data_IF_498379863026
#
_entry.id   IF_498379863026
#
_cell.length_a   1.000
_cell.length_b   1.000
_cell.length_c   1.000
_cell.angle_alpha   90.00
_cell.angle_beta   90.00
_cell.angle_gamma   90.00
#
_symmetry.space_group_name_H-M   'P 1'
#
loop_
_entity.id
_entity.type
_entity.pdbx_description
1 polymer ?
#
# COMPACT_ATOMS: atom_id res chain seq x y z
N UNK A 1 6.64 24.07 -26.89
CA UNK A 1 6.26 22.99 -27.88
C UNK A 1 6.61 21.76 -26.99
N UNK A 2 8.02 22.02 -26.21
CA UNK A 2 8.25 20.42 -25.70
C UNK A 2 7.18 20.06 -24.33
N UNK A 3 6.33 20.79 -23.77
CA UNK A 3 5.53 20.62 -22.77
C UNK A 3 4.69 19.53 -23.44
N UNK A 4 4.07 20.17 -24.32
CA UNK A 4 3.01 19.90 -25.17
C UNK A 4 3.35 18.24 -25.48
N UNK A 5 4.65 18.13 -26.01
CA UNK A 5 4.97 17.07 -26.34
C UNK A 5 4.48 15.68 -25.36
N UNK A 6 5.13 16.02 -24.63
CA UNK A 6 5.28 15.58 -23.03
C UNK A 6 3.72 15.27 -22.41
N UNK A 7 3.10 16.18 -22.82
CA UNK A 7 1.85 15.65 -22.36
C UNK A 7 0.98 14.73 -23.38
N UNK A 8 1.49 14.96 -24.55
CA UNK A 8 0.83 13.82 -26.15
C UNK A 8 1.09 12.64 -25.29
N UNK A 9 1.98 12.02 -24.80
CA UNK A 9 3.08 11.05 -24.82
C UNK A 9 2.49 10.66 -23.03
N UNK A 10 1.85 11.72 -22.45
CA UNK A 10 1.42 11.02 -20.84
C UNK A 10 1.84 11.17 -19.93
N UNK A 11 3.63 11.95 -20.16
CA UNK A 11 4.70 12.17 -19.30
C UNK A 11 4.14 13.97 -18.46
N UNK A 12 3.34 13.77 -17.57
CA UNK A 12 2.09 14.97 -17.23
C UNK A 12 3.22 15.73 -15.79
N UNK A 13 4.06 14.18 -15.84
CA UNK A 13 4.51 14.84 -14.27
C UNK A 13 6.15 15.62 -14.53
N UNK A 14 6.68 15.03 -15.38
CA UNK A 14 7.52 15.85 -16.45
C UNK A 14 7.43 16.64 -16.82
N UNK A 15 6.39 16.91 -17.51
CA UNK A 15 5.90 18.03 -18.37
C UNK A 15 5.82 19.35 -17.49
N UNK A 16 5.22 19.00 -16.10
CA UNK A 16 4.95 20.16 -15.22
C UNK A 16 6.24 20.29 -14.64
N UNK A 17 7.10 19.78 -14.34
CA UNK A 17 8.54 20.11 -14.05
C UNK A 17 9.33 20.42 -15.33
N UNK A 18 9.26 20.22 -16.03
CA UNK A 18 10.16 21.03 -17.51
C UNK A 18 10.99 22.07 -17.11
N UNK A 19 10.30 23.22 -16.82
CA UNK A 19 11.07 24.24 -16.70
C UNK A 19 12.04 24.13 -15.16
N UNK A 20 12.17 23.64 -14.31
CA UNK A 20 13.20 23.39 -13.10
C UNK A 20 13.55 22.43 -13.53
N UNK A 21 13.77 21.18 -14.49
CA UNK A 21 14.68 20.61 -14.93
C UNK A 21 15.22 21.08 -16.25
N UNK A 22 15.11 21.99 -16.90
CA UNK A 22 15.51 22.54 -17.70
C UNK A 22 16.78 23.58 -17.15
N UNK A 23 16.45 24.44 -16.10
CA UNK A 23 17.30 25.78 -15.35
C UNK A 23 18.62 24.46 -14.79
N UNK A 24 17.60 23.21 -14.42
CA UNK A 24 19.02 22.87 -13.45
C UNK A 24 20.11 22.12 -14.23
N UNK A 25 19.73 22.06 -15.90
CA UNK A 25 20.73 20.78 -16.82
C UNK A 25 21.56 22.07 -17.04
N UNK A 26 20.97 23.48 -17.33
CA UNK A 26 21.77 24.69 -17.75
C UNK A 26 22.88 25.02 -16.61
N UNK A 27 22.32 25.24 -15.24
CA UNK A 27 23.18 25.26 -14.07
C UNK A 27 24.43 23.99 -13.98
N UNK A 28 24.33 22.83 -14.26
CA UNK A 28 24.93 22.16 -14.11
C UNK A 28 26.07 21.39 -15.47
N UNK A 29 25.64 22.19 -16.56
CA UNK A 29 26.24 22.22 -18.24
C UNK A 29 25.93 20.33 -18.76
N UNK A 30 24.76 19.81 -17.80
CA UNK A 30 24.19 18.65 -17.87
C UNK A 30 24.62 17.94 -19.75
N UNK A 31 24.70 16.82 -19.81
CA UNK A 31 24.87 16.20 -21.22
C UNK A 31 23.12 16.33 -21.28
N UNK A 32 23.14 15.53 -22.76
CA UNK A 32 21.87 15.04 -23.51
C UNK A 32 21.24 13.87 -22.77
N UNK A 33 21.79 13.59 -22.48
CA UNK A 33 21.70 12.05 -21.65
C UNK A 33 21.55 12.13 -20.65
N UNK A 34 21.83 13.11 -19.65
CA UNK A 34 21.81 12.97 -17.97
C UNK A 34 20.62 13.90 -18.11
N UNK A 35 20.09 14.80 -19.02
CA UNK A 35 19.08 15.69 -18.75
C UNK A 35 17.94 14.79 -19.57
N UNK A 36 17.72 13.86 -20.36
CA UNK A 36 16.80 13.23 -20.71
C UNK A 36 16.88 11.89 -19.61
N UNK A 37 18.34 11.32 -18.91
CA UNK A 37 17.35 10.69 -17.89
C UNK A 37 16.66 11.48 -16.84
N UNK A 38 17.21 12.71 -16.07
CA UNK A 38 16.11 12.98 -15.17
C UNK A 38 14.85 13.82 -15.54
N UNK A 39 14.41 13.69 -16.97
CA UNK A 39 13.21 13.68 -17.50
C UNK A 39 12.42 12.32 -17.08
N UNK A 40 13.11 11.58 -17.04
CA UNK A 40 12.36 9.98 -17.72
C UNK A 40 11.75 9.23 -15.69
N UNK A 41 13.34 9.81 -15.02
CA UNK A 41 13.24 9.39 -13.60
C UNK A 41 12.47 10.28 -12.92
N UNK A 42 11.72 11.38 -13.00
CA UNK A 42 11.08 12.69 -12.67
C UNK A 42 9.90 12.41 -13.01
N UNK A 43 9.51 11.37 -14.50
CA UNK A 43 8.03 11.14 -14.60
C UNK A 43 7.88 9.70 -13.70
N UNK A 44 8.69 8.68 -13.50
CA UNK A 44 8.34 7.99 -13.19
C UNK A 44 8.19 7.97 -11.41
N UNK A 45 8.85 8.55 -10.71
CA UNK A 45 8.82 9.11 -9.37
C UNK A 45 7.08 9.69 -9.31
N UNK A 46 7.03 10.37 -9.86
CA UNK A 46 5.41 11.29 -10.33
C UNK A 46 4.50 9.93 -10.26
N UNK A 47 4.35 8.81 -11.27
CA UNK A 47 3.73 8.15 -11.18
C UNK A 47 3.46 6.89 -9.89
N UNK A 48 4.70 6.95 -9.53
CA UNK A 48 4.92 6.02 -8.31
C UNK A 48 4.51 7.03 -7.13
N UNK A 49 4.36 8.12 -6.84
CA UNK A 49 3.69 8.66 -5.84
C UNK A 49 2.40 8.60 -6.27
N UNK A 50 2.01 9.10 -7.42
CA UNK A 50 0.48 8.94 -7.27
C UNK A 50 0.01 7.63 -7.56
N UNK A 51 0.55 6.74 -7.79
CA UNK A 51 0.08 4.92 -7.63
C UNK A 51 0.08 4.79 -6.22
N UNK A 52 1.10 4.88 -5.55
CA UNK A 52 1.47 5.04 -3.81
C UNK A 52 -0.06 5.95 -2.99
N UNK A 53 -0.10 7.29 -3.58
CA UNK A 53 -1.37 7.51 -2.62
C UNK A 53 -2.69 7.04 -3.16
N UNK A 54 -3.02 6.67 -4.51
CA UNK A 54 -4.01 5.94 -4.96
C UNK A 54 -4.02 4.52 -4.02
N UNK A 55 -3.78 3.68 -3.64
CA UNK A 55 -2.80 2.80 -3.48
C UNK A 55 -3.42 2.58 -1.44
N UNK A 56 -2.84 3.66 -1.46
CA UNK A 56 -3.40 4.39 0.26
C UNK A 56 -4.68 4.61 0.41
N UNK A 57 -5.24 5.16 -0.15
CA UNK A 57 -6.62 5.67 -0.47
C UNK A 57 -7.52 4.38 -0.08
N UNK A 58 -7.09 3.52 -1.50
CA UNK A 58 -8.12 2.37 -1.61
C UNK A 58 -7.78 1.30 -0.39
N UNK A 59 -6.83 1.37 0.22
CA UNK A 59 -6.67 0.08 1.18
C UNK A 59 -7.34 0.64 2.21
N UNK A 60 -8.14 1.50 2.69
CA UNK A 60 -8.65 2.00 3.74
C UNK A 60 -8.68 1.28 5.34
N UNK A 61 -7.44 2.33 5.65
CA UNK A 61 -6.66 1.72 6.79
C UNK A 61 -7.19 2.47 7.98
N UNK A 62 -6.80 2.02 9.29
CA UNK A 62 -7.74 2.64 10.39
C UNK A 62 -6.64 3.38 10.60
N UNK A 63 -7.39 5.14 11.21
CA UNK A 63 -6.60 6.26 11.17
C UNK A 63 -5.53 5.88 12.16
N UNK A 64 -4.53 7.10 12.00
CA UNK A 64 -2.95 6.95 13.13
C UNK A 64 -2.01 5.88 12.61
N UNK A 65 -2.10 5.07 12.02
CA UNK A 65 -1.33 3.83 11.03
C UNK A 65 0.26 4.42 11.40
N UNK A 66 1.51 4.02 11.69
CA UNK A 66 2.58 4.62 11.66
C UNK A 66 3.53 3.90 10.90
N UNK A 67 4.46 3.95 9.97
CA UNK A 67 5.60 3.49 9.38
C UNK A 67 6.07 2.37 10.89
N UNK A 68 6.57 1.38 9.93
CA UNK A 68 7.41 -0.18 10.94
C UNK A 68 8.41 0.60 11.45
N UNK A 69 9.16 1.90 10.27
CA UNK A 69 10.62 2.26 11.29
C UNK A 69 10.39 2.68 12.88
N UNK A 70 8.76 3.31 12.82
CA UNK A 70 8.37 4.08 14.41
C UNK A 70 8.38 3.03 14.86
N UNK A 71 7.66 1.94 14.95
CA UNK A 71 7.75 0.86 15.71
C UNK A 71 9.14 0.35 16.41
N UNK A 72 9.03 0.00 17.81
CA UNK A 72 10.17 -0.39 18.26
C UNK A 72 9.10 -1.51 19.28
N UNK A 73 10.19 -2.79 18.82
CA UNK A 73 9.92 -4.53 19.30
C UNK A 73 9.39 -4.44 20.60
N UNK A 74 10.36 -3.68 21.16
CA UNK A 74 10.67 -3.85 23.02
C UNK A 74 9.76 -3.10 23.80
N UNK A 75 9.06 -1.67 23.56
CA UNK A 75 8.41 -0.72 23.74
C UNK A 75 6.83 -1.57 23.87
N UNK A 76 6.41 -2.96 22.99
CA UNK A 76 5.17 -3.23 23.00
C UNK A 76 5.14 -4.18 23.43
N UNK A 77 6.06 -5.38 24.34
CA UNK A 77 6.08 -6.83 24.83
C UNK A 77 5.70 -7.35 23.39
N UNK A 78 5.74 -7.13 22.64
CA UNK A 78 5.22 -7.85 21.11
C UNK A 78 5.52 -9.13 20.85
N UNK A 79 6.08 -9.50 21.73
CA UNK A 79 6.79 -11.16 21.32
C UNK A 79 7.85 -11.09 20.14
N UNK A 80 7.77 -9.97 18.87
CA UNK A 80 8.35 -10.08 17.73
C UNK A 80 10.12 -9.65 17.74
N UNK A 81 11.04 -10.24 17.60
CA UNK A 81 12.18 -9.97 17.54
C UNK A 81 12.55 -8.64 16.21
N UNK A 82 13.17 -7.92 16.83
CA UNK A 82 13.95 -6.53 15.71
C UNK A 82 14.65 -7.70 14.42
N UNK A 83 14.78 -8.84 14.54
CA UNK A 83 15.81 -10.10 12.93
C UNK A 83 14.39 -10.06 12.82
N UNK A 84 13.42 -10.47 13.41
CA UNK A 84 12.17 -10.97 12.51
C UNK A 84 10.82 -9.83 11.62
N UNK A 85 11.14 -9.02 12.89
CA UNK A 85 10.70 -7.74 11.60
C UNK A 85 11.11 -7.02 10.79
N UNK A 86 12.68 -7.34 10.82
CA UNK A 86 13.41 -6.94 9.36
C UNK A 86 12.93 -8.08 8.19
N UNK A 87 12.92 -9.65 8.70
CA UNK A 87 12.17 -10.22 7.59
C UNK A 87 11.15 -10.23 7.01
N UNK A 88 10.35 -9.79 7.81
CA UNK A 88 8.81 -9.21 7.36
C UNK A 88 9.16 -8.34 6.57
N UNK A 89 9.57 -7.21 6.66
CA UNK A 89 9.75 -5.76 5.84
C UNK A 89 10.43 -6.23 4.45
N UNK A 90 10.87 -7.09 4.63
CA UNK A 90 11.82 -7.31 2.79
C UNK A 90 10.24 -7.66 1.92
N UNK A 91 9.18 -8.48 2.18
CA UNK A 91 7.79 -9.27 2.07
C UNK A 91 8.17 -9.70 1.00
N UNK A 92 8.68 -11.09 0.78
CA UNK A 92 9.74 -12.39 0.28
C UNK A 92 8.15 -12.85 0.80
N UNK A 93 7.64 -13.31 1.82
CA UNK A 93 6.32 -13.64 2.05
C UNK A 93 5.34 -13.62 1.35
N UNK A 94 4.89 -12.32 0.81
CA UNK A 94 3.98 -11.94 -0.22
C UNK A 94 4.58 -12.57 -1.60
N UNK A 95 5.42 -12.27 -1.83
CA UNK A 95 6.03 -12.47 -3.07
C UNK A 95 5.79 -14.55 -3.41
N UNK A 96 5.52 -15.11 -2.05
CA UNK A 96 5.38 -16.30 -2.26
C UNK A 96 4.14 -16.76 -1.84
N UNK A 97 3.16 -15.84 -2.31
CA UNK A 97 1.83 -15.94 -1.64
C UNK A 97 2.27 -16.78 -0.19
N UNK A 98 2.43 -16.32 1.07
CA UNK A 98 2.88 -16.65 2.28
C UNK A 98 1.27 -15.92 3.18
N UNK A 99 0.97 -16.61 4.79
CA UNK A 99 -0.34 -15.95 5.25
C UNK A 99 0.58 -15.76 6.47
N UNK A 100 0.47 -14.92 7.09
CA UNK A 100 0.98 -14.10 8.59
C UNK A 100 0.15 -14.19 9.25
N UNK A 101 -0.41 -14.92 10.53
CA UNK A 101 -1.50 -14.85 11.46
C UNK A 101 -0.55 -13.99 12.67
N UNK A 102 -1.01 -13.07 12.99
CA UNK A 102 -1.08 -12.54 14.26
C UNK A 102 -1.50 -12.87 15.52
N UNK A 103 -1.24 -13.60 16.93
CA UNK A 103 -2.01 -14.08 17.68
C UNK A 103 -1.66 -13.67 18.91
N UNK A 104 -2.36 -13.09 19.93
CA UNK A 104 -1.94 -12.47 21.12
C UNK A 104 -2.77 -11.95 21.90
N UNK A 105 -3.05 -11.14 23.17
CA UNK A 105 -3.38 -10.52 24.19
C UNK A 105 -3.56 -9.51 22.98
N UNK A 106 -5.27 -8.20 23.72
CA UNK A 106 -5.14 -7.19 23.33
C UNK A 106 -3.91 -6.62 23.86
N UNK A 107 -3.68 -5.12 22.83
CA UNK A 107 -2.45 -4.06 23.50
C UNK A 107 -1.24 -4.74 23.06
N UNK A 108 -0.68 -5.73 22.48
CA UNK A 108 0.23 -6.27 21.81
C UNK A 108 0.86 -5.71 20.13
N UNK A 109 -0.11 -4.38 19.57
CA UNK A 109 0.18 -3.56 18.92
C UNK A 109 0.30 -4.67 17.54
N UNK A 110 -0.64 -5.68 17.31
CA UNK A 110 -0.34 -6.42 16.55
C UNK A 110 -0.94 -5.99 15.31
N UNK A 111 -2.62 -5.03 15.31
CA UNK A 111 -3.04 -4.56 14.42
C UNK A 111 -1.85 -3.36 13.39
N UNK A 112 -1.18 -2.68 14.17
CA UNK A 112 -0.22 -2.00 14.04
C UNK A 112 0.79 -2.35 13.61
N UNK A 113 1.47 -3.42 13.68
CA UNK A 113 2.13 -4.13 13.18
C UNK A 113 1.85 -4.87 11.55
N UNK A 114 0.57 -4.95 11.61
CA UNK A 114 0.31 -5.76 10.45
C UNK A 114 -0.20 -4.28 8.81
N UNK A 115 -0.54 -3.14 9.87
CA UNK A 115 -0.77 -1.94 9.12
C UNK A 115 0.31 -1.75 8.37
N UNK A 116 1.39 -1.45 9.15
CA UNK A 116 3.22 -0.89 8.76
C UNK A 116 3.28 -1.64 7.68
N UNK A 117 3.25 -3.21 7.91
CA UNK A 117 3.31 -4.14 6.99
C UNK A 117 2.80 -3.67 5.49
N UNK A 118 1.57 -3.74 5.07
CA UNK A 118 0.59 -2.94 4.46
C UNK A 118 1.13 -1.85 3.83
N UNK A 119 1.37 -0.67 4.67
CA UNK A 119 2.21 0.45 4.39
C UNK A 119 2.99 0.02 3.57
N UNK A 120 4.31 -0.97 4.07
CA UNK A 120 5.71 -1.03 3.35
C UNK A 120 5.32 -1.91 2.00
N UNK A 121 4.04 -2.52 2.26
CA UNK A 121 3.49 -3.34 0.78
C UNK A 121 2.93 -2.19 -0.35
N UNK A 122 2.71 -1.11 0.10
CA UNK A 122 2.46 -0.16 -1.05
C UNK A 122 3.63 0.92 -0.98
N UNK A 123 4.33 1.12 -0.40
CA UNK A 123 5.66 1.95 -0.27
C UNK A 123 6.53 0.70 -1.64
N UNK A 124 6.30 -0.43 -1.28
CA UNK A 124 6.80 -1.34 -2.72
C UNK A 124 5.91 -1.74 -3.84
N UNK A 125 4.87 -1.00 -4.15
CA UNK A 125 3.89 -0.64 -5.34
C UNK A 125 2.92 -1.86 -5.43
N UNK A 126 2.68 -3.04 -4.06
CA UNK A 126 1.53 -3.60 -4.08
C UNK A 126 0.07 -2.86 -3.72
N UNK A 127 -0.70 -3.64 -4.26
CA UNK A 127 -2.00 -3.53 -3.62
C UNK A 127 -2.40 -3.74 -2.65
N UNK A 128 -2.93 -3.12 -1.55
CA UNK A 128 -3.79 -3.79 -0.22
C UNK A 128 -4.93 -3.10 0.21
N UNK A 129 -5.75 -3.97 0.99
CA UNK A 129 -6.91 -3.64 1.69
C UNK A 129 -7.08 -4.22 2.86
N UNK A 130 -7.76 -3.06 3.72
CA UNK A 130 -7.64 -3.60 5.14
C UNK A 130 -9.28 -3.95 5.31
N UNK A 131 -9.50 -4.61 5.92
CA UNK A 131 -10.99 -5.07 6.67
C UNK A 131 -10.73 -5.62 7.87
N UNK A 132 -12.08 -5.21 9.11
CA UNK A 132 -12.28 -5.87 10.51
C UNK A 132 -13.18 -6.69 9.88
N UNK A 133 -12.96 -8.15 10.20
CA UNK A 133 -13.83 -9.36 10.39
C UNK A 133 -15.67 -9.10 9.78
N UNK A 134 -15.40 -8.08 10.54
CA UNK A 134 -17.26 -7.58 11.04
C UNK A 134 -17.52 -7.25 9.73
N UNK A 135 -16.90 -6.55 9.30
CA UNK A 135 -17.52 -5.33 7.68
C UNK A 135 -17.42 -6.39 6.78
N UNK A 136 -16.42 -7.17 7.04
CA UNK A 136 -16.40 -8.21 5.60
C UNK A 136 -17.24 -9.07 5.57
N UNK A 137 -17.90 -9.46 6.86
CA UNK A 137 -18.90 -10.43 6.62
C UNK A 137 -20.22 -9.45 5.85
N UNK A 138 -20.30 -8.13 6.50
CA UNK A 138 -21.21 -7.85 5.80
C UNK A 138 -21.32 -7.25 4.50
N UNK A 139 -20.05 -6.67 3.88
CA UNK A 139 -19.50 -6.91 2.63
C UNK A 139 -19.88 -8.45 1.66
N UNK A 140 -19.36 -9.70 2.37
CA UNK A 140 -20.15 -10.55 1.73
C UNK A 140 -21.68 -10.80 1.67
N UNK A 141 -22.43 -10.68 2.78
CA UNK A 141 -23.44 -10.62 2.84
C UNK A 141 -24.32 -9.99 1.81
N UNK A 142 -23.87 -8.45 1.72
CA UNK A 142 -24.79 -7.66 0.77
C UNK A 142 -24.07 -6.87 -0.32
N UNK A 143 -23.17 -7.92 -1.03
CA UNK A 143 -22.27 -7.61 -1.84
C UNK A 143 -23.61 -8.12 -3.34
N UNK A 144 -24.09 -8.62 -3.40
CA UNK A 144 -25.23 -9.11 -4.82
C UNK A 144 -26.35 -7.66 -4.71
N UNK A 145 -26.34 -7.43 -3.64
CA UNK A 145 -27.33 -6.36 -3.38
C UNK A 145 -27.30 -5.23 -3.24
N UNK A 146 -26.15 -4.63 -2.67
CA UNK A 146 -25.40 -3.26 -2.44
C UNK A 146 -24.28 -3.46 -3.75
N UNK A 147 -24.26 -1.75 -4.13
CA UNK A 147 -23.62 -1.71 -5.69
C UNK A 147 -22.31 -1.03 -4.89
N UNK A 148 -22.24 -0.65 -3.59
CA UNK A 148 -21.28 -0.36 -2.74
C UNK A 148 -20.37 -1.56 -2.14
N UNK A 149 -20.84 -2.11 -1.67
CA UNK A 149 -20.63 -3.82 -1.19
C UNK A 149 -19.87 -4.90 -2.61
N UNK A 150 -20.43 -4.85 -3.62
CA UNK A 150 -20.15 -4.98 -4.89
C UNK A 150 -18.66 -4.87 -5.16
N UNK A 151 -18.20 -3.79 -5.14
CA UNK A 151 -17.61 -2.70 -5.83
C UNK A 151 -16.45 -2.64 -4.84
N UNK A 152 -16.68 -2.74 -3.31
CA UNK A 152 -15.43 -3.00 -2.26
C UNK A 152 -15.01 -4.41 -2.31
N UNK A 153 -15.89 -5.12 -2.49
CA UNK A 153 -15.64 -7.03 -2.37
C UNK A 153 -14.77 -7.34 -3.85
N UNK A 154 -14.93 -6.50 -5.11
CA UNK A 154 -14.06 -6.50 -6.09
C UNK A 154 -12.44 -5.84 -5.91
N UNK A 155 -12.45 -5.09 -5.08
CA UNK A 155 -11.07 -4.45 -4.83
C UNK A 155 -10.65 -5.69 -3.56
N UNK A 156 -11.25 -6.15 -2.76
CA UNK A 156 -10.65 -6.99 -1.84
C UNK A 156 -10.19 -8.17 -2.78
N UNK A 157 -11.03 -8.73 -3.43
CA UNK A 157 -10.41 -9.88 -4.48
C UNK A 157 -9.52 -9.49 -5.41
N UNK A 158 -9.20 -8.34 -5.60
CA UNK A 158 -7.84 -7.55 -6.54
C UNK A 158 -6.34 -7.52 -5.67
N UNK A 159 -6.34 -7.34 -4.36
CA UNK A 159 -5.41 -7.20 -3.69
C UNK A 159 -4.69 -7.76 -3.63
N UNK A 160 -3.45 -7.48 -3.64
CA UNK A 160 -2.24 -8.35 -3.49
C UNK A 160 -2.23 -9.02 -2.37
N UNK A 161 -2.44 -8.13 -1.22
CA UNK A 161 -2.31 -8.21 0.72
C UNK A 161 -3.54 -7.53 0.90
N UNK A 162 -4.53 -8.59 1.29
CA UNK A 162 -5.42 -8.17 2.66
C UNK A 162 -5.11 -8.90 4.25
N UNK A 163 -5.64 -7.37 4.96
CA UNK A 163 -5.75 -7.63 6.18
C UNK A 163 -6.53 -7.84 6.69
N UNK A 164 -6.98 -8.50 7.53
CA UNK A 164 -8.33 -8.84 8.14
C UNK A 164 -7.94 -8.69 9.96
N UNK A 165 -8.87 -8.00 10.15
CA UNK A 165 -8.58 -7.33 11.85
C UNK A 165 -9.64 -8.11 12.53
N UNK A 166 -9.23 -7.97 13.81
CA UNK A 166 -10.37 -8.49 15.01
C UNK A 166 -11.00 -10.17 14.67
N UNK A 167 -10.17 -11.20 13.80
CA UNK A 167 -10.68 -12.26 14.08
C UNK A 167 -10.94 -13.19 15.06
N UNK A 168 -12.21 -13.96 15.02
CA UNK A 168 -12.78 -14.17 16.54
C UNK A 168 -13.11 -13.88 17.36
N UNK A 169 -13.25 -12.12 17.55
CA UNK A 169 -14.40 -11.71 18.17
C UNK A 169 -16.06 -11.92 17.63
N UNK A 170 -16.09 -11.99 16.08
CA UNK A 170 -17.75 -12.50 15.63
C UNK A 170 -17.78 -13.81 15.07
N UNK A 171 -19.19 -14.05 15.55
CA UNK A 171 -19.57 -15.48 15.24
C UNK A 171 -19.66 -15.27 13.58
N UNK A 172 -19.34 -16.29 13.11
CA UNK A 172 -19.29 -16.66 11.57
C UNK A 172 -20.22 -17.61 11.59
N UNK A 173 -21.13 -18.13 10.82
CA UNK A 173 -22.24 -19.27 10.56
C UNK A 173 -20.57 -20.03 9.23
N UNK A 174 -21.70 -21.38 9.48
CA UNK A 174 -20.63 -22.28 7.64
C UNK A 174 -20.89 -21.53 6.94
N UNK A 175 -21.89 -21.20 6.71
CA UNK A 175 -22.26 -20.19 5.21
C UNK A 175 -21.41 -19.43 4.84
N UNK A 176 -21.66 -18.18 6.04
CA UNK A 176 -20.51 -17.41 5.96
C UNK A 176 -19.08 -17.39 5.59
N UNK A 177 -18.44 -18.87 6.12
CA UNK A 177 -17.37 -18.98 6.25
C UNK A 177 -16.65 -19.70 4.97
N UNK A 178 -17.66 -20.35 4.04
CA UNK A 178 -17.46 -20.87 2.55
C UNK A 178 -17.62 -20.39 1.86
N UNK A 179 -17.85 -18.58 1.82
CA UNK A 179 -18.26 -17.80 0.85
C UNK A 179 -16.59 -16.54 0.46
#
# INVERSE_FOLDING_TARGET
RLTALLETFTLKHAARMLPDLLETADLQDSSCREFLLAVLETEVKGRNERRRKRNYSAAHFPPNIRPLEEFDPEELESGITHAQLSVLKELSWLDNCGNLVFAGPPGLGKTMVACGLGLQAINSGYTVCFEKMTNLIKILDTAETERAAGFRLKNIKKAQLVIIDEIGYTPISREQANR
#
